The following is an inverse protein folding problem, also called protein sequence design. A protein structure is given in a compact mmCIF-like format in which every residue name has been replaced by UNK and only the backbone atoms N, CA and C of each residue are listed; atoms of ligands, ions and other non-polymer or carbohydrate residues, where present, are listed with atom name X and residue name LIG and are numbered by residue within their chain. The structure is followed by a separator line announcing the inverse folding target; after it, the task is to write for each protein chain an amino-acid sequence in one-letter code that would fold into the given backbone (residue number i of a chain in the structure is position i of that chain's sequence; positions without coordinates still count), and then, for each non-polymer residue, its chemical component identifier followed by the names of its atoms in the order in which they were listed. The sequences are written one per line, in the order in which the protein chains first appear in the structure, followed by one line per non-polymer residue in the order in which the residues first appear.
data_IF_573661017526
#
_entry.id   IF_573661017526
#
_cell.length_a   1.000
_cell.length_b   1.000
_cell.length_c   1.000
_cell.angle_alpha   90.00
_cell.angle_beta   90.00
_cell.angle_gamma   90.00
#
_symmetry.space_group_name_H-M   'P 1'
#
loop_
_entity.id
_entity.type
_entity.pdbx_description
1 polymer ?
#
# COMPACT_ATOMS: atom_id res chain seq x y z
N UNK A 1 -21.94 -7.42 -5.08
CA UNK A 1 -20.49 -7.83 -4.91
C UNK A 1 -20.06 -8.85 -5.07
N UNK A 2 -18.84 -9.23 -5.72
CA UNK A 2 -18.68 -10.91 -6.31
C UNK A 2 -18.43 -11.82 -5.13
N UNK A 3 -18.60 -12.95 -5.08
CA UNK A 3 -18.94 -13.77 -4.44
C UNK A 3 -17.58 -15.20 -4.95
N UNK A 4 -16.66 -14.76 -3.83
CA UNK A 4 -15.18 -16.14 -4.09
C UNK A 4 -15.96 -17.05 -2.83
N UNK A 5 -15.60 -18.37 -3.50
CA UNK A 5 -15.63 -19.99 -2.73
C UNK A 5 -14.21 -20.90 -2.59
N UNK A 6 -13.74 -20.63 -1.30
CA UNK A 6 -12.63 -21.45 -1.55
C UNK A 6 -12.84 -23.14 -0.90
N UNK A 7 -12.40 -23.80 -1.81
CA UNK A 7 -12.89 -25.43 -0.86
C UNK A 7 -11.34 -25.68 -0.95
N UNK A 8 -10.70 -26.29 0.64
CA UNK A 8 -9.55 -26.29 1.04
C UNK A 8 -10.12 -27.46 1.69
N UNK A 9 -9.32 -28.53 1.74
CA UNK A 9 -9.34 -30.07 2.52
C UNK A 9 -8.77 -29.49 3.79
N UNK A 10 -10.02 -30.03 5.27
CA UNK A 10 -9.85 -30.04 6.33
C UNK A 10 -8.67 -30.27 6.93
N UNK A 11 -7.69 -31.12 6.05
CA UNK A 11 -6.37 -31.42 6.76
C UNK A 11 -5.52 -30.14 6.70
N UNK A 12 -5.58 -29.32 5.45
CA UNK A 12 -5.05 -28.17 5.10
C UNK A 12 -5.01 -26.88 5.71
N UNK A 13 -6.29 -26.56 6.00
CA UNK A 13 -7.19 -25.66 6.86
C UNK A 13 -6.31 -26.15 7.93
N UNK A 14 -6.50 -27.08 9.13
CA UNK A 14 -5.97 -27.47 10.21
C UNK A 14 -4.14 -27.00 10.10
N UNK A 15 -3.68 -27.35 9.44
CA UNK A 15 -1.94 -27.06 9.15
C UNK A 15 -1.83 -25.54 9.39
N UNK A 16 -2.89 -24.61 8.25
CA UNK A 16 -2.71 -23.32 8.31
C UNK A 16 -2.98 -22.79 9.94
N UNK A 17 -4.22 -23.18 10.26
CA UNK A 17 -4.57 -22.54 11.69
C UNK A 17 -3.40 -23.44 13.04
N UNK A 18 -2.27 -24.30 13.30
CA UNK A 18 -1.90 -24.58 13.87
C UNK A 18 -0.67 -24.06 14.23
N UNK A 19 0.38 -23.32 12.77
CA UNK A 19 1.22 -22.39 12.82
C UNK A 19 0.69 -21.33 11.95
N UNK A 20 0.16 -20.03 12.34
CA UNK A 20 -0.39 -18.86 11.18
C UNK A 20 0.48 -18.00 10.74
N UNK A 21 2.12 -18.77 11.40
CA UNK A 21 3.29 -17.74 11.16
C UNK A 21 3.72 -18.30 9.79
N UNK A 22 3.67 -19.62 9.89
CA UNK A 22 3.79 -20.34 8.43
C UNK A 22 3.43 -19.96 7.57
N UNK A 23 4.76 -19.23 6.36
CA UNK A 23 4.18 -19.21 4.66
C UNK A 23 4.01 -19.87 3.99
N UNK A 24 4.16 -21.55 4.72
CA UNK A 24 4.04 -22.42 3.49
C UNK A 24 2.23 -22.20 3.05
N UNK A 25 2.36 -22.27 1.15
CA UNK A 25 0.84 -22.50 0.74
C UNK A 25 0.27 -24.05 0.94
N UNK A 26 -0.76 -24.08 0.77
CA UNK A 26 -1.38 -25.22 1.24
C UNK A 26 -2.32 -25.46 -0.16
N UNK A 27 -2.50 -26.56 -0.75
CA UNK A 27 -3.75 -26.44 -2.16
C UNK A 27 -4.62 -26.37 -2.06
N UNK A 28 -5.70 -25.52 -2.46
CA UNK A 28 -7.42 -25.33 -2.10
C UNK A 28 -7.97 -25.16 -4.10
N UNK A 29 -8.99 -25.09 -4.24
CA UNK A 29 -9.84 -24.81 -5.02
C UNK A 29 -10.32 -23.62 -5.13
N UNK A 30 -10.49 -22.21 -5.95
CA UNK A 30 -10.99 -20.99 -5.85
C UNK A 30 -12.27 -20.97 -6.71
N UNK A 31 -13.29 -20.61 -6.59
CA UNK A 31 -14.59 -20.60 -7.47
C UNK A 31 -15.39 -18.88 -7.56
N UNK A 32 -15.04 -18.59 -8.66
CA UNK A 32 -15.81 -17.25 -8.97
C UNK A 32 -16.65 -17.88 -10.12
N UNK A 33 -17.70 -17.27 -9.61
CA UNK A 33 -19.21 -17.71 -10.99
C UNK A 33 -19.11 -19.42 -10.65
N UNK A 34 -19.04 -19.25 -11.99
CA UNK A 34 -18.90 -20.80 -12.66
C UNK A 34 -17.54 -21.62 -12.72
N UNK A 35 -16.62 -20.77 -13.11
CA UNK A 35 -15.19 -21.07 -13.12
C UNK A 35 -14.95 -21.54 -12.17
N UNK A 36 -13.43 -22.25 -12.15
CA UNK A 36 -12.69 -22.82 -11.12
C UNK A 36 -11.42 -23.02 -11.13
N UNK A 37 -10.90 -22.65 -10.06
CA UNK A 37 -9.27 -22.40 -10.60
C UNK A 37 -8.35 -23.08 -9.33
N UNK A 38 -7.74 -23.62 -10.04
CA UNK A 38 -6.31 -24.87 -8.96
C UNK A 38 -5.80 -23.35 -8.35
N UNK A 39 -5.22 -23.89 -7.02
CA UNK A 39 -4.77 -22.03 -6.55
C UNK A 39 -3.96 -22.73 -4.97
N UNK A 40 -2.88 -22.29 -4.23
CA UNK A 40 -2.26 -22.10 -3.32
C UNK A 40 -2.54 -21.29 -2.72
N UNK A 41 -2.98 -21.35 -1.51
CA UNK A 41 -3.59 -20.64 -0.23
C UNK A 41 -2.53 -20.31 1.26
N UNK A 42 -2.52 -19.37 1.48
CA UNK A 42 -1.06 -18.82 2.53
C UNK A 42 -2.00 -17.76 3.56
N UNK A 43 -1.87 -17.84 4.79
CA UNK A 43 -2.05 -16.57 6.12
C UNK A 43 -1.05 -15.51 5.19
N UNK A 44 -1.82 -14.05 5.21
CA UNK A 44 -0.67 -12.88 4.73
C UNK A 44 -0.53 -12.06 5.88
N UNK A 45 0.10 -11.09 5.82
CA UNK A 45 0.81 -9.90 6.73
C UNK A 45 1.46 -10.38 7.87
N UNK A 46 1.71 -9.96 9.02
CA UNK A 46 2.51 -9.90 10.24
C UNK A 46 1.14 -10.27 10.96
N UNK A 47 1.40 -8.68 12.08
CA UNK A 47 -0.04 -8.42 13.32
C UNK A 47 -1.23 -8.94 12.93
N UNK A 48 -1.68 -8.78 11.80
CA UNK A 48 -2.58 -9.05 11.26
C UNK A 48 -3.32 -10.63 11.26
N UNK A 49 -2.20 -11.67 11.37
CA UNK A 49 -2.32 -12.62 11.36
C UNK A 49 -3.10 -13.19 12.79
N UNK A 50 -3.02 -12.49 13.84
CA UNK A 50 -3.33 -13.06 15.29
C UNK A 50 -4.62 -12.20 15.18
N UNK A 51 -5.31 -11.86 14.13
CA UNK A 51 -7.09 -11.16 14.38
C UNK A 51 -7.70 -12.49 13.88
N UNK A 52 -9.04 -12.69 14.40
CA UNK A 52 -10.01 -13.54 14.63
C UNK A 52 -10.35 -13.32 12.70
N UNK A 53 -10.52 -12.96 12.22
CA UNK A 53 -10.66 -12.49 10.88
C UNK A 53 -9.48 -12.51 9.96
N UNK A 54 -8.68 -13.83 9.44
CA UNK A 54 -7.19 -13.94 8.99
C UNK A 54 -7.47 -13.46 7.27
N UNK A 55 -6.20 -13.01 7.13
CA UNK A 55 -6.20 -12.43 5.59
C UNK A 55 -5.17 -13.66 5.19
N UNK A 56 -5.54 -13.80 3.68
CA UNK A 56 -5.24 -14.87 2.54
C UNK A 56 -4.01 -14.13 1.60
N UNK A 57 -3.08 -14.69 1.32
CA UNK A 57 -2.48 -14.61 0.33
C UNK A 57 -2.95 -15.61 -0.74
N UNK A 58 -3.39 -15.90 -2.16
CA UNK A 58 -3.69 -16.73 -3.57
C UNK A 58 -2.37 -16.59 -4.39
N UNK A 59 -2.47 -17.67 -4.75
CA UNK A 59 -1.68 -18.25 -5.40
C UNK A 59 -1.90 -19.03 -6.65
N UNK A 60 -2.36 -18.71 -8.22
CA UNK A 60 -3.17 -19.49 -9.54
C UNK A 60 -1.85 -20.36 -9.49
N UNK A 61 -2.81 -21.94 -10.06
CA UNK A 61 -1.58 -22.96 -10.54
C UNK A 61 -2.40 -23.09 -11.53
N UNK A 62 -3.82 -23.54 -11.63
CA UNK A 62 -4.04 -23.98 -12.77
C UNK A 62 -5.48 -23.48 -13.02
N UNK A 63 -5.69 -22.12 -13.92
CA UNK A 63 -4.43 -21.95 -15.26
C UNK A 63 -3.67 -20.80 -14.21
N UNK A 64 -2.19 -21.02 -14.93
CA UNK A 64 -1.14 -20.59 -14.29
C UNK A 64 -1.29 -18.66 -13.91
N UNK A 65 -2.08 -17.88 -15.02
CA UNK A 65 -2.56 -16.51 -14.72
C UNK A 65 -4.42 -16.72 -14.59
N UNK A 66 -4.80 -15.62 -13.84
CA UNK A 66 -6.26 -15.54 -14.22
C UNK A 66 -6.40 -13.49 -14.59
N UNK A 67 -6.73 -13.54 -15.15
CA UNK A 67 -7.25 -12.00 -15.45
C UNK A 67 -5.61 -11.25 -15.49
N UNK A 68 -4.96 -11.59 -16.12
CA UNK A 68 -3.21 -11.15 -15.98
C UNK A 68 -2.87 -10.93 -14.80
N UNK A 69 -3.34 -11.69 -13.47
CA UNK A 69 -2.73 -11.94 -12.31
C UNK A 69 -2.35 -14.04 -12.22
N UNK A 70 -1.18 -14.04 -11.77
CA UNK A 70 -0.71 -14.87 -11.01
C UNK A 70 -0.57 -15.13 -9.41
N UNK A 71 -0.82 -13.92 -8.70
CA UNK A 71 -1.55 -13.88 -7.39
C UNK A 71 -1.86 -12.86 -7.11
N UNK A 72 -3.02 -12.51 -6.05
CA UNK A 72 -3.64 -11.86 -5.48
C UNK A 72 -4.11 -11.99 -3.69
N UNK A 73 -4.06 -11.03 -3.26
CA UNK A 73 -4.17 -10.57 -1.67
C UNK A 73 -5.58 -10.64 -1.67
N UNK A 74 -6.22 -11.41 -0.37
CA UNK A 74 -7.68 -11.06 0.15
C UNK A 74 -7.06 -10.48 1.57
N UNK A 75 -7.24 -9.29 1.55
CA UNK A 75 -7.30 -8.38 2.87
C UNK A 75 -8.52 -8.75 3.46
N UNK A 76 -8.59 -8.77 4.71
CA UNK A 76 -9.96 -8.99 5.60
C UNK A 76 -10.20 -7.64 6.28
N UNK A 77 -9.11 -6.45 6.20
CA UNK A 77 -9.43 -4.59 6.33
C UNK A 77 -10.06 -4.91 8.01
N UNK A 78 -9.79 -5.90 8.79
CA UNK A 78 -10.16 -6.17 10.59
C UNK A 78 -10.18 -5.03 11.30
N UNK A 79 -9.25 -4.43 11.03
CA UNK A 79 -8.77 -2.82 11.91
C UNK A 79 -9.33 -1.70 11.20
N UNK A 80 -9.89 -1.73 10.14
CA UNK A 80 -10.55 -0.59 9.57
C UNK A 80 -11.98 -0.73 9.61
N UNK A 81 -12.57 0.17 10.60
CA UNK A 81 -13.86 0.30 10.90
C UNK A 81 -14.72 0.24 9.59
N UNK A 82 -13.99 1.48 8.57
CA UNK A 82 -14.86 1.35 7.01
C UNK A 82 -14.79 0.21 6.20
N UNK A 83 -13.57 -0.28 6.20
CA UNK A 83 -13.01 -1.70 5.38
C UNK A 83 -12.52 -0.84 4.06
N UNK A 84 -12.34 0.23 3.80
CA UNK A 84 -12.46 1.21 2.82
C UNK A 84 -11.17 1.79 2.82
N UNK A 85 -10.39 2.32 3.85
CA UNK A 85 -9.23 3.37 4.03
C UNK A 85 -8.32 2.67 2.75
N UNK A 86 -7.77 1.02 2.90
CA UNK A 86 -6.83 0.73 1.65
C UNK A 86 -6.60 0.96 0.32
N UNK A 87 -7.83 0.09 0.09
CA UNK A 87 -8.74 1.17 -1.28
C UNK A 87 -8.48 2.57 -1.64
N UNK A 88 -9.40 3.24 -0.94
CA UNK A 88 -9.42 4.30 -1.34
C UNK A 88 -7.85 5.29 -1.34
N UNK A 89 -7.23 4.82 -0.48
CA UNK A 89 -5.61 5.64 -0.33
C UNK A 89 -4.72 4.68 -1.88
N UNK A 90 -5.09 3.73 -2.05
CA UNK A 90 -4.21 2.89 -3.09
C UNK A 90 -4.96 3.63 -4.37
N UNK A 91 -6.47 3.56 -4.90
CA UNK A 91 -7.09 4.55 -5.94
C UNK A 91 -6.42 5.96 -5.97
N UNK A 92 -6.09 6.68 -4.73
CA UNK A 92 -6.01 7.96 -4.60
C UNK A 92 -4.60 8.10 -5.09
N UNK A 93 -3.42 6.97 -5.20
CA UNK A 93 -2.06 7.42 -5.44
C UNK A 93 -2.27 6.74 -6.89
N UNK A 94 -3.31 5.92 -7.81
CA UNK A 94 -3.23 5.63 -8.95
C UNK A 94 -3.80 7.00 -9.78
N UNK A 95 -4.74 7.74 -9.28
CA UNK A 95 -5.30 8.83 -9.99
C UNK A 95 -4.36 10.12 -9.71
N UNK A 96 -3.11 10.37 -8.78
CA UNK A 96 -2.16 11.04 -9.07
C UNK A 96 -1.16 11.23 -9.29
N UNK A 97 -0.47 10.08 -10.33
CA UNK A 97 0.22 9.22 -11.20
C UNK A 97 1.13 8.27 -10.70
N UNK A 98 1.03 7.83 -9.33
CA UNK A 98 1.73 7.13 -8.79
C UNK A 98 1.15 5.75 -9.33
N UNK A 99 2.20 4.33 -9.79
CA UNK A 99 1.55 3.24 -9.67
C UNK A 99 1.06 2.59 -8.60
N UNK A 100 -0.17 2.74 -8.51
CA UNK A 100 -0.55 1.68 -7.43
C UNK A 100 -1.60 0.39 -7.87
N UNK A 101 -1.04 -0.56 -6.99
CA UNK A 101 -2.25 -1.89 -6.73
C UNK A 101 -3.44 -1.62 -7.14
N UNK A 102 -4.20 -2.00 -8.07
CA UNK A 102 -5.66 -1.99 -8.30
C UNK A 102 -6.70 -2.84 -6.99
N UNK A 103 -7.78 -2.49 -6.36
CA UNK A 103 -8.39 -3.63 -5.35
C UNK A 103 -10.32 -3.56 -5.59
N UNK A 104 -10.78 -4.07 -5.07
CA UNK A 104 -12.37 -4.36 -4.98
C UNK A 104 -12.52 -5.22 -3.91
N UNK A 105 -13.57 -4.97 -3.54
CA UNK A 105 -14.34 -5.70 -2.43
C UNK A 105 -15.02 -6.93 -3.08
N UNK A 106 -14.78 -7.83 -2.86
CA UNK A 106 -15.25 -9.59 -2.30
C UNK A 106 -16.32 -10.24 -1.17
N UNK A 107 -17.10 -10.84 -1.74
CA UNK A 107 -17.24 -12.03 -0.36
C UNK A 107 -17.08 -13.22 -0.20
N UNK A 108 -16.19 -13.39 0.46
CA UNK A 108 -15.60 -14.67 0.83
C UNK A 108 -16.33 -15.73 1.19
N UNK A 109 -16.46 -16.70 0.41
CA UNK A 109 -16.92 -17.87 1.80
C UNK A 109 -15.49 -19.40 1.71
N UNK A 110 -15.43 -19.75 2.57
CA UNK A 110 -14.67 -20.65 3.10
C UNK A 110 -15.49 -22.24 2.96
N UNK A 111 -15.28 -23.33 2.47
CA UNK A 111 -16.06 -24.58 2.93
C UNK A 111 -17.12 -24.63 3.65
N UNK A 112 -18.02 -23.35 2.22
CA UNK A 112 -19.56 -23.36 2.71
C UNK A 112 -19.69 -22.27 3.56
N UNK A 113 -18.78 -21.76 4.33
CA UNK A 113 -18.88 -21.05 6.09
C UNK A 113 -18.24 -19.55 5.41
N UNK A 114 -19.33 -18.60 5.44
CA UNK A 114 -19.05 -17.08 5.45
C UNK A 114 -17.69 -16.50 6.04
N UNK A 115 -16.94 -15.84 5.76
CA UNK A 115 -16.09 -15.20 6.13
C UNK A 115 -15.78 -13.43 5.89
N UNK A 116 -17.16 -13.30 5.29
CA UNK A 116 -17.21 -11.70 4.93
C UNK A 116 -16.89 -11.08 3.99
N UNK A 117 -16.62 -10.14 3.97
CA UNK A 117 -16.29 -8.65 3.17
C UNK A 117 -14.54 -8.98 3.03
N UNK A 118 -13.85 -8.76 2.00
CA UNK A 118 -12.44 -8.63 2.05
C UNK A 118 -12.25 -7.60 0.36
N UNK A 119 -11.10 -7.22 0.98
CA UNK A 119 -10.56 -6.63 -0.49
C UNK A 119 -9.73 -7.28 -0.65
N UNK A 120 -9.80 -7.84 -1.93
CA UNK A 120 -9.06 -7.94 -3.25
C UNK A 120 -7.98 -7.21 -3.59
N UNK A 121 -6.77 -7.34 -3.61
CA UNK A 121 -5.68 -6.48 -3.74
C UNK A 121 -4.55 -7.24 -5.04
N UNK A 122 -4.60 -6.64 -5.90
CA UNK A 122 -3.14 -7.62 -6.93
C UNK A 122 -2.39 -7.24 -6.10
N UNK A 123 -1.03 -8.10 -6.66
CA UNK A 123 0.22 -8.46 -6.02
C UNK A 123 0.70 -7.30 -7.19
N UNK A 124 1.63 -6.72 -6.65
CA UNK A 124 2.48 -5.97 -7.18
C UNK A 124 3.61 -6.54 -7.81
N UNK A 125 3.79 -7.19 -8.58
CA UNK A 125 5.07 -8.00 -9.13
C UNK A 125 4.79 -7.78 -11.23
N UNK A 126 5.97 -8.31 -11.33
CA UNK A 126 5.89 -8.91 -12.82
C UNK A 126 4.90 -9.16 -13.56
N UNK A 127 3.93 -9.57 -13.11
CA UNK A 127 2.85 -10.21 -13.75
C UNK A 127 1.52 -8.40 -13.60
N UNK A 128 1.77 -7.83 -12.71
CA UNK A 128 1.28 -6.48 -12.83
C UNK A 128 2.05 -6.01 -14.04
N UNK A 129 2.97 -5.65 -14.27
CA UNK A 129 3.78 -4.72 -14.91
C UNK A 129 3.43 -4.88 -16.79
N UNK A 130 3.45 -6.35 -16.64
CA UNK A 130 2.90 -6.98 -18.22
C UNK A 130 1.69 -6.73 -18.35
N UNK A 131 0.50 -7.10 -17.51
CA UNK A 131 -0.89 -6.57 -17.77
C UNK A 131 -0.92 -5.15 -17.89
N UNK A 132 0.33 -3.93 -17.16
CA UNK A 132 -0.35 -2.83 -17.48
C UNK A 132 0.78 -2.23 -18.50
N UNK A 133 1.51 -3.24 -19.41
CA UNK A 133 2.65 -2.59 -20.33
C UNK A 133 3.34 -1.67 -19.92
N UNK A 134 3.60 -2.12 -18.54
CA UNK A 134 4.74 -0.42 -17.99
C UNK A 134 6.35 -2.12 -18.87
N UNK A 135 7.39 -1.59 -18.54
CA UNK A 135 8.05 -1.79 -18.86
C UNK A 135 9.15 -2.99 -17.47
N UNK A 136 9.11 -4.03 -17.98
CA UNK A 136 9.98 -4.85 -16.64
C UNK A 136 11.09 -4.36 -16.54
N UNK A 137 10.89 -5.09 -15.22
CA UNK A 137 11.82 -4.61 -13.96
C UNK A 137 11.88 -4.88 -12.58
N UNK A 138 12.88 -4.71 -11.59
CA UNK A 138 13.37 -5.25 -10.64
C UNK A 138 11.87 -4.88 -9.84
N UNK A 139 11.63 -5.51 -8.64
CA UNK A 139 10.59 -5.00 -7.47
C UNK A 139 11.51 -5.30 -6.27
N UNK A 140 11.30 -4.31 -5.23
CA UNK A 140 11.86 -4.91 -3.93
C UNK A 140 10.56 -3.96 -2.80
N UNK A 141 9.77 -4.69 -2.01
CA UNK A 141 9.18 -4.39 -1.19
C UNK A 141 9.90 -3.97 0.37
N UNK A 142 9.60 -2.56 0.65
CA UNK A 142 9.84 -2.36 1.83
C UNK A 142 9.09 -3.72 3.06
N UNK A 143 9.59 -4.26 3.68
CA UNK A 143 8.98 -5.02 4.30
C UNK A 143 8.64 -4.79 6.29
N UNK A 144 9.76 -4.13 6.63
CA UNK A 144 10.02 -3.71 8.25
C UNK A 144 10.51 -2.41 8.07
N UNK A 145 10.44 -1.33 9.17
CA UNK A 145 11.22 -0.36 9.29
C UNK A 145 12.34 0.41 9.33
N UNK A 146 13.08 -0.89 8.87
CA UNK A 146 14.66 -0.66 8.17
C UNK A 146 14.51 -0.09 7.07
N UNK A 147 13.54 -0.73 6.09
CA UNK A 147 13.28 0.24 4.77
C UNK A 147 13.63 1.76 4.71
N UNK A 148 14.14 2.42 5.59
CA UNK A 148 14.27 3.78 5.33
C UNK A 148 14.98 4.54 5.14
N UNK A 149 15.56 4.05 3.48
CA UNK A 149 16.57 4.96 3.07
C UNK A 149 18.15 5.44 4.20
N UNK A 150 18.44 4.95 5.29
CA UNK A 150 19.13 5.40 5.81
C UNK A 150 20.41 4.25 6.24
N UNK A 151 21.70 4.60 6.91
CA UNK A 151 22.60 3.44 7.09
C UNK A 151 22.31 3.16 8.80
N UNK A 152 21.25 3.86 9.18
CA UNK A 152 20.96 3.57 10.66
C UNK A 152 19.32 3.07 11.06
N UNK A 153 19.04 2.17 11.80
CA UNK A 153 17.70 2.02 12.58
C UNK A 153 16.83 3.65 13.06
N UNK A 154 15.61 2.96 13.08
CA UNK A 154 14.64 3.63 13.56
C UNK A 154 14.82 4.34 15.57
N UNK A 155 15.78 2.97 16.00
CA UNK A 155 16.62 2.99 17.44
C UNK A 155 17.79 3.67 17.37
N UNK A 156 18.35 4.59 15.97
CA UNK A 156 19.79 4.70 15.78
C UNK A 156 20.92 3.65 16.38
N UNK A 157 20.44 2.79 15.43
CA UNK A 157 21.64 1.69 15.49
C UNK A 157 22.07 1.64 14.38
N UNK A 158 23.35 1.13 13.83
CA UNK A 158 24.05 1.25 12.81
C UNK A 158 23.55 -0.65 11.95
N UNK A 159 22.99 -0.41 10.68
CA UNK A 159 22.46 -1.65 10.29
C UNK A 159 23.68 -2.45 10.08
N UNK A 160 23.43 -3.79 9.56
CA UNK A 160 24.36 -4.78 9.44
C UNK A 160 24.53 -5.14 8.00
N UNK A 161 23.34 -4.80 6.92
CA UNK A 161 23.22 -4.57 5.57
C UNK A 161 22.48 -3.28 5.62
N UNK A 162 22.92 -2.70 4.37
CA UNK A 162 22.14 -1.45 3.80
C UNK A 162 20.60 -1.98 3.57
N UNK A 163 20.38 -3.46 2.83
CA UNK A 163 19.27 -4.20 2.19
C UNK A 163 18.40 -4.73 3.19
N UNK A 164 18.97 -4.41 4.40
CA UNK A 164 17.91 -4.69 5.84
C UNK A 164 16.48 -4.10 5.51
N UNK A 165 15.24 -4.72 5.79
CA UNK A 165 14.12 -4.49 5.88
C UNK A 165 13.46 -4.72 3.99
N UNK A 166 14.10 -4.87 3.19
CA UNK A 166 13.90 -4.94 1.71
C UNK A 166 13.54 -6.35 1.56
N UNK A 167 12.58 -6.95 0.73
CA UNK A 167 12.20 -7.98 0.42
C UNK A 167 12.37 -7.59 -1.44
N UNK A 168 13.64 -8.91 -1.84
CA UNK A 168 13.03 -9.33 -3.47
C UNK A 168 12.15 -9.46 -3.90
N UNK A 169 10.76 -9.34 -4.78
CA UNK A 169 9.99 -10.42 -5.04
C UNK A 169 9.89 -10.37 -6.39
N UNK A 170 10.62 -9.97 -7.64
CA UNK A 170 11.15 -10.09 -8.89
C UNK A 170 12.37 -9.09 -8.81
N UNK A 171 13.51 -9.86 -9.99
CA UNK A 171 14.54 -8.98 -10.23
C UNK A 171 15.73 -10.48 -9.68
N UNK A 172 16.74 -10.15 -9.78
CA UNK A 172 18.33 -10.68 -9.33
C UNK A 172 18.97 -10.01 -8.27
N UNK A 173 20.23 -11.13 -7.59
CA UNK A 173 20.87 -10.65 -6.86
C UNK A 173 21.47 -9.19 -7.13
N UNK A 174 21.94 -8.88 -8.47
CA UNK A 174 22.12 -7.54 -8.50
C UNK A 174 21.40 -6.39 -8.49
N UNK A 175 20.39 -6.41 -8.64
CA UNK A 175 19.05 -5.18 -7.63
C UNK A 175 19.53 -5.16 -6.93
N UNK A 176 19.27 -6.22 -5.62
CA UNK A 176 19.98 -6.35 -4.19
C UNK A 176 21.16 -5.17 -4.17
N UNK A 177 22.07 -5.49 -5.36
CA UNK A 177 23.14 -5.10 -4.91
C UNK A 177 23.14 -2.83 -5.28
N UNK A 178 22.16 -2.71 -6.24
CA UNK A 178 21.82 -1.49 -6.96
C UNK A 178 20.75 -0.83 -5.56
N UNK A 179 20.53 -1.67 -5.27
CA UNK A 179 19.47 -0.84 -3.88
C UNK A 179 20.86 -0.37 -3.07
N UNK A 180 21.60 -1.03 -2.29
CA UNK A 180 22.38 -1.19 -1.50
C UNK A 180 23.59 0.25 -2.12
N UNK A 181 23.86 0.20 -3.15
CA UNK A 181 24.37 1.46 -3.77
C UNK A 181 23.76 2.75 -3.86
N UNK A 182 22.32 2.89 -4.19
CA UNK A 182 21.41 3.78 -3.85
C UNK A 182 21.04 4.22 -2.43
N UNK A 183 21.20 3.47 -1.51
CA UNK A 183 21.35 3.41 -0.32
C UNK A 183 22.30 4.27 -0.13
N UNK A 184 24.20 3.66 -0.06
CA UNK A 184 24.66 4.33 -0.22
C UNK A 184 25.40 5.92 -0.83
N UNK A 185 24.73 6.06 -2.13
CA UNK A 185 24.58 7.12 -2.37
C UNK A 185 23.74 8.67 -1.64
N UNK A 186 22.67 7.95 -1.31
CA UNK A 186 21.87 8.81 -0.65
C UNK A 186 22.60 9.32 1.17
N UNK A 187 23.50 8.67 1.15
CA UNK A 187 23.97 8.59 2.60
C UNK A 187 25.20 9.54 2.25
N UNK A 188 26.13 8.91 1.40
CA UNK A 188 27.42 8.63 1.33
C UNK A 188 27.76 10.09 0.45
N UNK A 189 27.39 10.49 -0.42
CA UNK A 189 27.57 11.65 -1.13
C UNK A 189 27.26 12.74 -0.67
N UNK A 190 28.19 13.66 -0.92
CA UNK A 190 27.68 15.37 -0.51
C UNK A 190 26.63 16.34 -0.88
N UNK A 191 26.58 17.15 -1.08
CA UNK A 191 25.01 17.70 -1.10
C UNK A 191 25.60 17.99 -2.77
N UNK A 192 26.25 18.56 -3.28
CA UNK A 192 26.96 18.63 -4.72
C UNK A 192 26.64 17.79 -5.57
N UNK A 193 27.28 16.63 -5.56
CA UNK A 193 26.99 15.11 -6.07
C UNK A 193 25.89 14.33 -5.69
N UNK A 194 25.22 14.99 -5.08
CA UNK A 194 23.80 13.62 -4.08
C UNK A 194 22.92 14.49 -5.44
N UNK A 195 22.92 15.89 -5.38
CA UNK A 195 22.11 16.43 -6.23
C UNK A 195 22.13 16.26 -8.07
N UNK A 196 23.34 15.88 -8.40
CA UNK A 196 23.52 15.84 -9.95
C UNK A 196 23.17 14.01 -10.07
N UNK A 197 23.71 13.05 -9.04
CA UNK A 197 23.53 12.03 -9.38
C UNK A 197 21.85 11.51 -8.92
N UNK A 198 21.26 11.79 -8.39
CA UNK A 198 19.73 11.73 -8.38
C UNK A 198 19.06 11.29 -8.69
N UNK A 199 18.83 12.20 -10.18
CA UNK A 199 18.00 12.13 -11.33
C UNK A 199 18.52 11.13 -11.58
N UNK A 200 19.60 10.47 -12.17
CA UNK A 200 20.06 9.09 -12.82
C UNK A 200 19.22 7.70 -11.98
N UNK A 201 19.59 7.85 -11.01
CA UNK A 201 18.75 6.79 -10.28
C UNK A 201 17.33 6.22 -9.67
N UNK A 202 16.69 7.76 -9.89
CA UNK A 202 15.14 7.96 -9.34
C UNK A 202 14.56 8.62 -10.13
N UNK A 203 13.20 8.36 -9.86
CA UNK A 203 12.41 8.89 -10.69
C UNK A 203 11.61 10.42 -9.78
N UNK A 204 12.82 11.61 -9.32
CA UNK A 204 12.03 12.40 -8.94
C UNK A 204 10.87 12.84 -8.33
N UNK A 205 10.20 13.24 -9.71
CA UNK A 205 8.75 13.17 -9.84
C UNK A 205 7.56 12.68 -9.43
N UNK A 206 7.98 11.01 -9.75
CA UNK A 206 7.15 10.25 -9.10
C UNK A 206 7.37 9.91 -7.62
N UNK A 207 8.86 9.78 -7.24
CA UNK A 207 8.87 10.00 -5.63
C UNK A 207 8.16 11.24 -4.96
N UNK A 208 8.11 12.11 -5.87
CA UNK A 208 7.42 13.52 -5.31
C UNK A 208 5.50 13.31 -5.01
N UNK A 209 5.52 12.78 -6.06
CA UNK A 209 3.93 12.39 -6.03
C UNK A 209 3.61 11.42 -5.05
N UNK A 210 4.39 10.46 -4.87
CA UNK A 210 4.16 9.44 -3.70
C UNK A 210 4.11 10.37 -2.30
N UNK A 211 5.10 11.08 -2.42
CA UNK A 211 5.66 11.88 -1.28
C UNK A 211 4.30 12.13 -0.43
N UNK A 212 3.77 12.95 -1.93
CA UNK A 212 2.16 14.10 -1.74
C UNK A 212 1.14 13.27 -1.45
N UNK A 213 1.16 12.34 -1.94
CA UNK A 213 0.27 11.18 -1.59
C UNK A 213 -0.03 10.63 -0.42
N UNK A 214 0.96 9.96 0.31
CA UNK A 214 1.51 9.65 1.73
C UNK A 214 1.10 10.81 2.92
N UNK A 215 1.32 12.28 2.35
CA UNK A 215 1.02 13.27 3.08
C UNK A 215 -0.27 13.21 3.47
N UNK A 216 -1.15 13.77 2.36
CA UNK A 216 -2.18 13.37 2.06
C UNK A 216 -3.54 12.35 2.93
N UNK A 217 -2.83 11.26 2.43
CA UNK A 217 -3.72 10.34 3.70
C UNK A 217 -3.06 9.89 4.96
N UNK A 218 -1.90 10.49 4.84
CA UNK A 218 -1.53 10.70 6.61
C UNK A 218 -1.10 9.19 6.81
N UNK A 219 -0.46 8.39 5.93
CA UNK A 219 0.17 6.98 6.50
C UNK A 219 1.47 7.45 7.17
N UNK A 220 1.44 7.00 8.01
CA UNK A 220 2.21 7.74 9.37
C UNK A 220 3.98 6.45 8.82
N UNK A 221 3.22 5.17 8.86
CA UNK A 221 4.34 4.01 8.53
C UNK A 221 4.98 4.06 7.07
N UNK A 222 3.97 4.81 6.33
CA UNK A 222 4.18 4.53 4.83
C UNK A 222 6.13 5.21 4.36
N UNK A 223 5.97 6.45 4.98
CA UNK A 223 8.02 6.89 4.63
C UNK A 223 9.08 6.03 4.63
N UNK A 224 8.71 4.41 5.82
CA UNK A 224 9.76 3.55 5.94
C UNK A 224 9.25 2.14 6.04
N UNK A 225 8.05 2.30 5.74
CA UNK A 225 7.72 0.84 5.47
C UNK A 225 6.58 1.17 4.61
N UNK A 226 5.82 -0.04 4.02
CA UNK A 226 4.09 0.01 2.94
C UNK A 226 4.76 0.58 1.94
N UNK A 227 5.45 0.02 1.45
CA UNK A 227 5.86 0.36 -0.35
C UNK A 227 6.53 -0.24 -0.88
N UNK A 228 6.90 -0.32 -2.22
CA UNK A 228 7.37 -1.24 -2.97
C UNK A 228 8.06 -0.17 -3.67
N UNK A 229 9.74 -0.61 -4.09
CA UNK A 229 10.40 -0.16 -5.35
C UNK A 229 10.25 -0.71 -6.73
N UNK A 230 10.02 -0.26 -7.52
CA UNK A 230 9.85 -0.74 -8.87
C UNK A 230 11.47 0.20 -9.35
N UNK A 231 11.89 -1.04 -10.31
CA UNK A 231 13.30 -0.27 -11.21
C UNK A 231 12.53 -0.16 -12.61
N UNK A 232 12.64 0.99 -12.93
CA UNK A 232 11.70 0.87 -14.46
C UNK A 232 13.01 0.09 -15.84
N UNK A 233 12.81 -1.06 -15.94
CA UNK A 233 13.81 -1.05 -16.85
C UNK A 233 14.08 -0.64 -18.19
N UNK A 234 13.18 0.11 -18.47
CA UNK A 234 13.10 1.04 -19.90
C UNK A 234 14.00 2.50 -19.53
N UNK A 235 13.86 2.93 -18.20
CA UNK A 235 14.75 4.34 -18.00
C UNK A 235 15.78 4.36 -17.33
N UNK A 236 15.81 2.77 -16.41
CA UNK A 236 16.77 2.93 -15.27
C UNK A 236 16.61 3.06 -13.99
N UNK A 237 15.61 4.03 -13.54
CA UNK A 237 15.01 4.36 -12.46
C UNK A 237 14.31 4.45 -11.85
N UNK A 238 14.37 4.44 -10.16
CA UNK A 238 13.73 3.74 -9.02
C UNK A 238 12.06 4.56 -9.26
N UNK A 239 11.25 3.93 -8.65
CA UNK A 239 9.97 4.24 -8.90
C UNK A 239 8.93 4.15 -7.64
N UNK A 240 8.62 4.47 -6.37
CA UNK A 240 7.63 4.05 -5.47
C UNK A 240 6.01 3.87 -5.92
N UNK A 241 5.91 3.12 -4.90
CA UNK A 241 4.53 2.06 -5.40
C UNK A 241 3.83 1.86 -3.78
N UNK A 242 2.56 2.30 -3.33
CA UNK A 242 2.00 2.29 -2.19
C UNK A 242 1.75 1.06 -2.03
N UNK A 243 2.01 0.05 -0.61
CA UNK A 243 1.34 -1.22 0.14
C UNK A 243 0.46 -1.00 1.46
N UNK A 244 -0.35 -1.82 1.43
CA UNK A 244 -0.91 -1.81 2.91
C UNK A 244 -1.27 -0.13 3.74
N UNK A 245 -2.36 0.23 3.21
CA UNK A 245 -2.48 1.74 3.72
C UNK A 245 -3.90 2.23 4.02
N UNK A 246 -4.03 0.82 4.60
CA UNK A 246 -5.34 0.74 5.95
C UNK A 246 -5.03 1.85 7.29
N UNK A 247 -4.42 2.44 7.65
CA UNK A 247 -3.67 3.52 8.59
C UNK A 247 -3.89 4.31 8.19
N UNK A 248 -5.12 5.45 7.63
CA UNK A 248 -5.16 6.65 6.85
C UNK A 248 -6.39 7.14 7.56
N UNK A 249 -6.57 8.02 6.35
CA UNK A 249 -7.53 8.93 6.70
C UNK A 249 -8.76 9.60 7.93
N UNK A 250 -7.48 9.82 8.72
CA UNK A 250 -7.81 10.18 9.96
C UNK A 250 -8.10 8.89 10.82
N UNK A 251 -7.29 7.88 10.66
CA UNK A 251 -7.44 6.86 12.08
C UNK A 251 -5.81 6.41 11.56
N UNK A 252 -5.29 5.91 12.64
CA UNK A 252 -4.15 4.43 12.88
C UNK A 252 -4.29 3.10 11.83
N UNK A 253 -3.27 2.71 12.03
CA UNK A 253 -3.63 1.43 11.69
C UNK A 253 -4.26 0.20 12.58
N UNK A 254 -4.47 0.79 13.75
CA UNK A 254 -5.49 0.36 14.83
C UNK A 254 -7.22 0.45 14.82
N UNK A 255 -7.18 1.30 14.03
CA UNK A 255 -8.51 1.85 13.51
C UNK A 255 -8.81 2.96 14.92
N UNK A 256 -7.77 3.64 15.34
CA UNK A 256 -8.26 4.65 16.08
C UNK A 256 -7.81 6.24 16.13
N UNK A 257 -8.64 6.68 16.12
CA UNK A 257 -8.68 8.38 15.71
C UNK A 257 -7.46 8.98 15.84
N UNK A 258 -7.06 9.68 14.50
CA UNK A 258 -5.54 10.17 14.44
C UNK A 258 -5.86 11.27 14.20
N UNK A 259 -5.18 12.95 14.79
CA UNK A 259 -5.01 14.17 14.57
C UNK A 259 -4.50 14.20 12.71
N UNK A 260 -4.97 14.76 12.68
CA UNK A 260 -4.94 15.89 10.57
C UNK A 260 -3.74 16.41 10.32
N UNK A 261 -3.06 16.77 11.79
CA UNK A 261 -1.36 17.30 11.88
C UNK A 261 -0.12 15.75 11.98
N UNK A 262 -0.67 15.13 12.15
CA UNK A 262 0.49 13.81 12.44
C UNK A 262 1.44 13.07 12.04
N UNK A 263 0.98 13.68 10.69
CA UNK A 263 2.59 13.78 9.89
C UNK A 263 3.08 14.89 9.15
N UNK A 264 3.85 15.57 8.68
CA UNK A 264 4.48 16.69 8.40
C UNK A 264 4.31 17.27 7.00
N UNK A 265 4.36 18.37 6.64
CA UNK A 265 4.21 18.23 4.91
C UNK A 265 5.00 17.58 4.33
N UNK A 266 6.46 17.73 5.05
CA UNK A 266 7.41 16.64 4.01
C UNK A 266 7.44 15.19 4.38
N UNK A 267 6.69 14.44 4.94
CA UNK A 267 6.41 13.02 5.92
C UNK A 267 8.17 13.33 6.08
N UNK A 268 8.88 11.59 6.57
CA UNK A 268 9.83 11.77 6.74
C UNK A 268 11.02 10.21 6.25
N UNK A 269 11.85 10.40 5.95
CA UNK A 269 12.82 9.64 5.62
C UNK A 269 14.39 10.57 5.15
N UNK A 270 15.46 9.72 5.10
CA UNK A 270 16.61 10.27 5.08
C UNK A 270 16.75 10.60 2.75
N UNK A 271 16.23 10.19 2.24
CA UNK A 271 16.01 10.59 0.59
C UNK A 271 15.13 11.35 0.54
N UNK A 272 13.65 11.65 1.54
CA UNK A 272 13.25 12.82 1.36
C UNK A 272 14.06 14.17 2.17
N UNK A 273 15.13 14.01 3.27
CA UNK A 273 15.45 15.36 3.88
C UNK A 273 16.93 15.62 2.94
N UNK A 274 17.18 14.79 2.14
CA UNK A 274 18.40 15.13 0.80
C UNK A 274 17.56 15.56 0.15
N UNK A 275 16.35 15.10 -0.44
CA UNK A 275 16.01 15.98 -1.49
C UNK A 275 15.42 17.35 -1.78
N UNK A 276 14.83 17.40 0.10
CA UNK A 276 14.16 18.81 0.33
C UNK A 276 15.28 20.34 0.83
N UNK A 277 17.10 19.50 1.17
CA UNK A 277 18.46 20.02 0.89
C UNK A 277 18.12 21.41 0.03
N UNK A 278 17.74 21.14 -1.49
CA UNK A 278 17.73 22.02 -2.74
C UNK A 278 16.52 22.53 -2.78
N UNK A 279 16.16 23.66 -3.08
CA UNK A 279 15.25 24.58 -3.38
C UNK A 279 14.77 24.05 -4.84
N UNK A 280 15.37 23.94 -5.43
CA UNK A 280 14.49 23.35 -6.93
C UNK A 280 13.56 22.05 -6.71
N UNK A 281 14.16 21.07 -5.93
CA UNK A 281 13.45 19.82 -5.49
C UNK A 281 11.98 20.31 -4.72
N UNK A 282 12.54 21.63 -3.42
CA UNK A 282 11.24 22.08 -2.88
C UNK A 282 10.68 22.79 -3.52
N UNK A 283 10.78 23.59 -4.83
CA UNK A 283 9.99 23.84 -5.65
C UNK A 283 9.06 22.83 -6.12
N UNK A 284 9.60 22.06 -6.97
CA UNK A 284 8.86 20.47 -7.54
C UNK A 284 8.08 19.87 -6.73
N UNK A 285 8.15 19.73 -5.51
CA UNK A 285 7.79 19.32 -4.75
C UNK A 285 6.56 20.17 -4.70
N UNK A 286 6.14 21.40 -4.08
CA UNK A 286 5.14 22.17 -3.89
C UNK A 286 4.39 22.15 -5.04
N UNK A 287 4.60 22.84 -6.43
CA UNK A 287 4.16 22.08 -7.54
C UNK A 287 3.19 21.20 -7.83
N UNK A 288 3.96 20.16 -7.13
CA UNK A 288 3.13 18.55 -7.42
C UNK A 288 1.85 18.90 -6.46
N UNK A 289 2.26 18.91 -4.80
CA UNK A 289 1.10 18.98 -3.57
C UNK A 289 0.45 20.08 -3.87
N UNK A 290 0.65 21.70 -4.66
CA UNK A 290 -0.11 22.20 -4.66
C UNK A 290 -1.80 21.46 -5.71
N UNK A 291 -1.11 21.32 -6.80
CA UNK A 291 -1.78 20.90 -7.47
C UNK A 291 -3.01 19.45 -7.36
N UNK A 292 -2.26 18.44 -6.25
CA UNK A 292 -2.96 17.70 -5.49
C UNK A 292 -4.24 18.57 -4.80
N UNK A 293 -3.79 18.86 -3.79
CA UNK A 293 -4.51 20.42 -3.08
C UNK A 293 -5.84 20.76 -3.66
N UNK A 294 -5.45 21.03 -4.64
CA UNK A 294 -6.64 21.93 -5.79
C UNK A 294 -7.26 20.97 -6.36
N UNK A 295 -6.97 20.08 -7.08
CA UNK A 295 -7.55 18.91 -7.55
C UNK A 295 -7.81 17.59 -7.22
N UNK A 296 -7.44 16.88 -6.52
CA UNK A 296 -7.80 15.50 -6.24
C UNK A 296 -7.88 15.57 -4.89
N UNK A 297 -6.95 15.99 -3.93
CA UNK A 297 -7.50 16.22 -2.64
C UNK A 297 -7.97 16.61 -1.79
N UNK A 298 -9.19 17.25 -2.83
CA UNK A 298 -10.59 18.38 -1.86
C UNK A 298 -11.99 17.45 -1.36
N UNK A 299 -12.26 17.80 -0.80
CA UNK A 299 -13.51 17.81 -0.01
C UNK A 299 -14.38 17.09 -1.02
N UNK A 300 -14.96 18.08 -2.39
CA UNK A 300 -15.71 17.99 -3.44
C UNK A 300 -15.24 16.71 -4.27
N UNK A 301 -14.08 16.69 -4.87
CA UNK A 301 -13.73 15.37 -5.14
C UNK A 301 -13.29 14.07 -4.46
N UNK A 302 -13.67 14.06 -3.02
CA UNK A 302 -13.51 12.51 -2.29
C UNK A 302 -14.80 12.49 -1.47
N UNK A 303 -15.40 13.06 -1.54
CA UNK A 303 -16.75 12.84 -1.13
C UNK A 303 -17.84 12.37 -1.35
N UNK A 304 -18.07 11.70 -3.14
CA UNK A 304 -18.67 11.50 -3.86
C UNK A 304 -18.08 10.24 -3.84
N UNK A 305 -16.74 9.69 -3.69
CA UNK A 305 -16.14 8.31 -4.25
C UNK A 305 -16.50 7.98 -3.14
N UNK A 306 -16.55 8.48 -2.00
CA UNK A 306 -16.17 7.75 -0.55
C UNK A 306 -17.97 7.37 -0.34
N UNK A 307 -18.62 8.36 -0.63
CA UNK A 307 -19.86 7.85 -0.85
C UNK A 307 -20.30 6.93 -1.71
N UNK A 308 -20.04 6.38 -3.06
CA UNK A 308 -19.87 5.37 -3.92
C UNK A 308 -19.75 4.43 -3.22
N UNK A 309 -18.42 4.45 -2.79
CA UNK A 309 -17.95 3.17 -2.24
C UNK A 309 -18.52 2.49 -1.01
N UNK A 310 -19.39 3.66 0.12
CA UNK A 310 -19.98 3.07 1.06
C UNK A 310 -21.47 2.96 0.74
N UNK A 311 -22.13 3.50 -0.50
CA UNK A 311 -23.49 2.85 -0.66
C UNK A 311 -23.24 1.32 -1.42
N UNK A 312 -22.07 1.38 -1.48
CA UNK A 312 -21.80 -0.28 -2.97
C UNK A 312 -21.04 -1.14 -1.37
N UNK A 313 -20.81 -0.81 -0.50
CA UNK A 313 -20.83 -1.73 0.95
C UNK A 313 -21.75 -2.49 1.59
N UNK A 314 -22.85 -1.71 1.77
CA UNK A 314 -23.68 -0.91 2.99
C UNK A 314 -24.91 -2.23 2.93
N UNK A 315 -25.30 -2.93 1.80
CA UNK A 315 -26.06 -3.89 1.40
C UNK A 315 -25.09 -5.40 1.74
N UNK A 316 -24.14 -5.30 2.08
CA UNK A 316 -22.97 -6.43 2.36
C UNK A 316 -22.69 -6.62 3.88
N UNK A 317 -22.53 -5.34 4.41
CA UNK A 317 -22.15 -5.43 5.87
C UNK A 317 -22.97 -6.61 6.74
N UNK A 318 -23.75 -7.12 6.79
CA UNK A 318 -24.99 -7.72 7.22
C UNK A 318 -24.50 -9.51 6.78
N UNK A 319 -23.90 -10.00 5.80
CA UNK A 319 -23.09 -11.04 5.58
C UNK A 319 -22.02 -11.26 6.11
N UNK A 320 -21.17 -10.23 6.41
CA UNK A 320 -19.69 -10.11 7.75
C UNK A 320 -20.16 -10.54 9.15
N UNK A 321 -19.86 -12.26 9.40
CA UNK A 321 -20.31 -12.49 10.94
C UNK A 321 -18.40 -11.87 11.80
N UNK A 322 -17.79 -11.14 11.23
CA UNK A 322 -16.42 -10.85 11.83
C UNK A 322 -16.78 -9.94 12.46
N UNK A 323 -17.56 -8.87 11.94
CA UNK A 323 -17.35 -7.11 12.05
C UNK A 323 -18.62 -6.85 12.71
N UNK A 324 -18.47 -5.89 13.82
CA UNK A 324 -19.44 -5.37 14.09
C UNK A 324 -20.21 -3.84 13.40
N UNK A 325 -19.22 -3.09 12.14
CA UNK A 325 -19.77 -2.50 11.41
C UNK A 325 -20.91 -2.72 11.00
N UNK A 326 -21.65 -1.87 10.73
CA UNK A 326 -22.86 -1.77 10.43
C UNK A 326 -23.52 -0.42 9.57
N UNK A 327 -24.33 -0.13 8.42
CA UNK A 327 -24.56 1.06 8.14
C UNK A 327 -24.38 1.98 8.60
N UNK A 328 -25.15 2.49 9.80
CA UNK A 328 -25.12 3.55 10.86
C UNK A 328 -23.43 3.89 10.93
N UNK A 329 -22.79 2.93 11.33
CA UNK A 329 -21.36 2.95 11.74
C UNK A 329 -20.83 3.63 10.22
N UNK A 330 -21.09 3.45 9.31
CA UNK A 330 -20.20 3.76 7.88
C UNK A 330 -20.72 5.36 8.04
N UNK A 331 -22.06 5.57 7.85
CA UNK A 331 -22.21 6.68 8.16
C UNK A 331 -21.43 8.01 9.25
N UNK A 332 -21.31 7.03 10.07
CA UNK A 332 -20.67 8.02 11.10
C UNK A 332 -19.16 7.87 10.73
N UNK A 333 -18.30 7.40 10.17
CA UNK A 333 -17.27 6.92 9.71
C UNK A 333 -17.22 8.09 8.19
N UNK A 334 -17.94 8.38 7.63
CA UNK A 334 -18.44 9.96 6.21
C UNK A 334 -17.36 10.78 7.34
N UNK A 335 -18.00 10.80 8.31
CA UNK A 335 -18.14 12.58 8.89
C UNK A 335 -16.73 12.09 9.49
N UNK A 336 -15.69 11.12 10.14
CA UNK A 336 -14.39 11.40 9.96
C UNK A 336 -13.48 11.37 8.53
N UNK A 337 -13.81 10.94 7.84
CA UNK A 337 -13.19 10.87 6.53
C UNK A 337 -13.59 12.82 5.83
N UNK A 338 -14.65 13.22 6.22
CA UNK A 338 -14.84 14.31 5.36
C UNK A 338 -13.85 15.73 6.24
N UNK A 339 -14.33 15.35 8.23
CA UNK A 339 -13.52 16.58 8.48
C UNK A 339 -12.26 16.17 8.53
N UNK A 340 -11.60 15.08 8.31
CA UNK A 340 -9.72 14.83 8.26
C UNK A 340 -9.75 15.38 6.67
N UNK A 341 -10.22 15.27 5.69
CA UNK A 341 -9.78 15.48 4.31
C UNK A 341 -9.52 17.23 4.62
N UNK A 342 -10.63 17.96 5.22
CA UNK A 342 -11.39 19.49 5.07
C UNK A 342 -9.56 20.09 6.11
N UNK A 343 -9.84 19.55 7.19
CA UNK A 343 -8.94 19.76 7.99
C UNK A 343 -7.24 19.56 7.57
N UNK A 344 -6.85 18.61 6.58
CA UNK A 344 -5.50 18.02 6.66
C UNK A 344 -5.20 18.71 5.22
N UNK A 345 -6.16 19.09 4.52
CA UNK A 345 -5.62 20.19 3.23
C UNK A 345 -5.90 21.58 3.70
N UNK A 346 -6.47 22.08 4.66
CA UNK A 346 -6.04 23.35 5.52
C UNK A 346 -4.89 23.39 6.29
N UNK A 347 -4.45 22.33 6.41
CA UNK A 347 -2.80 22.68 7.23
C UNK A 347 -1.82 22.23 6.33
N UNK A 348 -1.99 21.22 5.15
CA UNK A 348 -1.06 21.35 4.17
C UNK A 348 -1.12 22.67 3.44
N UNK A 349 -2.32 23.42 2.76
CA UNK A 349 -1.93 24.24 2.18
C UNK A 349 -1.44 25.78 3.42
N UNK A 350 -1.79 26.01 4.64
CA UNK A 350 -0.70 26.51 5.46
C UNK A 350 0.39 26.40 5.92
N UNK A 351 0.98 24.96 5.96
CA UNK A 351 2.44 24.55 5.86
C UNK A 351 3.12 24.72 4.41
N UNK A 352 2.67 24.61 3.38
CA UNK A 352 3.20 24.97 1.99
C UNK A 352 3.46 26.02 1.57
N UNK A 353 2.50 27.16 2.35
CA UNK A 353 2.85 28.74 2.00
C UNK A 353 4.09 29.09 2.73
N UNK A 354 4.56 28.26 3.87
CA UNK A 354 5.63 28.36 4.82
C UNK A 354 6.64 27.83 4.00
N UNK A 355 6.68 26.50 2.95
CA UNK A 355 7.69 26.06 2.60
C UNK A 355 8.35 26.66 1.66
N UNK A 356 9.47 27.78 1.90
CA UNK A 356 10.66 28.06 1.03
C UNK A 356 11.38 27.05 0.45
#
# INVERSE_FOLDING_TARGET
MLKYEILINPKWLKKLDKDIWNDELVPAVLKIGEDRFNIKISYRGNVIRDKKKKSYRIVFQNPYKVNGAHEIHLNAEFSDVSLSRNKLSLDFFDRIGVISPHSRHVLLNINGYSKGIYLEIESFDQYLLEKRKLPDGAIIYATNNRANFSLITKKKEIKKRLDQGYTLKYGDKEDILDLKNFIAMINALNNQDFEKEIPHVLDVEKYFRWVAGAVCVQNYDGFIHNYALYKNGKTGLYEITPWDYDGTWGRNLHGRKLDYDYVPLTGFNTLSARLFHFKHFRKQYKEILSSILENDFTLDVQKPIINELFNYLKPHMSLDPFISSNPATLEQEKKVYFNFIKKRSSYLKEELALFV
#
